data_IF_383146018165
#
_entry.id   IF_383146018165
#
_cell.length_a   1.000
_cell.length_b   1.000
_cell.length_c   1.000
_cell.angle_alpha   90.00
_cell.angle_beta   90.00
_cell.angle_gamma   90.00
#
_symmetry.space_group_name_H-M   'P 1'
#
loop_
_entity.id
_entity.type
_entity.pdbx_description
1 polymer ?
#
# COMPACT_ATOMS: atom_id res chain seq x y z
N UNK A 1 -0.29 70.93 37.65
CA UNK A 1 -0.92 69.62 36.71
C UNK A 1 0.05 68.96 35.87
N UNK A 2 0.46 67.77 36.43
CA UNK A 2 1.43 66.61 35.55
C UNK A 2 1.12 65.30 35.65
N UNK A 3 0.47 65.15 34.85
CA UNK A 3 0.18 63.30 34.79
C UNK A 3 1.63 62.45 34.42
N UNK A 4 1.71 61.51 35.31
CA UNK A 4 2.63 60.55 34.47
C UNK A 4 2.00 60.05 33.43
N UNK A 5 2.71 59.04 32.37
CA UNK A 5 2.56 58.71 31.42
C UNK A 5 2.94 57.04 31.90
N UNK A 6 2.37 55.88 31.98
CA UNK A 6 2.40 54.53 32.29
C UNK A 6 3.04 53.94 30.99
N UNK A 7 3.72 52.77 30.86
CA UNK A 7 4.55 51.94 29.58
C UNK A 7 3.46 50.94 29.24
N UNK A 8 3.55 51.40 28.03
CA UNK A 8 2.97 49.94 27.06
C UNK A 8 3.30 48.48 27.30
N UNK A 9 2.76 48.01 27.83
CA UNK A 9 3.28 46.04 28.26
C UNK A 9 2.89 45.54 27.01
N UNK A 10 3.76 45.07 25.75
CA UNK A 10 3.25 44.84 24.76
C UNK A 10 3.51 42.99 24.87
N UNK A 11 1.75 42.49 25.28
CA UNK A 11 1.56 41.39 25.21
C UNK A 11 1.88 40.27 23.68
N UNK A 12 3.02 39.49 23.77
CA UNK A 12 3.64 38.98 22.51
C UNK A 12 2.94 37.56 23.12
N UNK A 13 1.63 37.74 21.39
CA UNK A 13 1.03 36.45 21.80
C UNK A 13 1.90 35.30 20.63
N UNK A 14 2.42 34.09 21.60
CA UNK A 14 2.92 33.14 21.11
C UNK A 14 1.97 32.29 20.16
N UNK A 15 1.92 32.41 19.20
CA UNK A 15 1.36 31.12 18.41
C UNK A 15 1.92 30.04 18.55
N UNK A 16 1.70 29.29 19.44
CA UNK A 16 1.86 27.79 19.35
C UNK A 16 1.15 27.45 18.29
N UNK A 17 1.94 26.94 16.83
CA UNK A 17 1.79 25.95 16.21
C UNK A 17 1.29 24.93 16.42
N UNK A 18 0.09 24.23 16.71
CA UNK A 18 0.10 22.52 17.22
C UNK A 18 -0.14 22.24 16.09
N UNK A 19 1.01 20.91 15.95
CA UNK A 19 0.65 20.27 14.62
C UNK A 19 -0.27 19.35 14.90
N UNK A 20 -1.40 19.68 13.74
CA UNK A 20 -2.26 18.55 13.89
C UNK A 20 -2.30 16.95 13.80
N UNK A 21 -2.33 16.09 15.03
CA UNK A 21 -2.51 14.75 15.09
C UNK A 21 -3.26 13.99 14.16
N UNK A 22 -2.08 13.40 13.55
CA UNK A 22 -2.99 12.85 12.34
C UNK A 22 -3.77 11.98 13.15
N UNK A 23 -4.87 12.46 12.90
CA UNK A 23 -6.42 11.28 13.67
C UNK A 23 -6.08 9.99 12.25
N UNK A 24 -6.43 9.29 13.94
CA UNK A 24 -6.22 7.41 12.84
C UNK A 24 -7.96 7.31 13.40
N UNK A 25 -8.64 7.44 11.83
CA UNK A 25 -10.53 6.64 12.40
C UNK A 25 -9.98 5.18 11.90
N UNK A 26 -11.14 4.49 13.04
CA UNK A 26 -11.29 3.12 12.55
C UNK A 26 -11.97 2.95 11.62
N UNK A 27 -12.20 1.52 11.19
CA UNK A 27 -13.13 1.54 10.19
C UNK A 27 -13.04 -0.13 9.24
N UNK A 28 -13.81 -0.01 8.52
CA UNK A 28 -13.89 -1.59 7.53
C UNK A 28 -14.32 -1.25 5.84
N UNK A 29 -13.88 -1.99 5.46
CA UNK A 29 -14.33 -2.11 4.06
C UNK A 29 -14.47 -3.24 3.68
N UNK A 30 -15.73 -3.42 2.71
CA UNK A 30 -16.21 -4.53 2.27
C UNK A 30 -15.65 -5.22 0.68
N UNK A 31 -14.45 -6.39 0.62
CA UNK A 31 -14.62 -6.20 -0.73
C UNK A 31 -14.70 -7.96 -1.19
N UNK A 32 -15.54 -7.75 -2.56
CA UNK A 32 -16.31 -8.65 -2.92
C UNK A 32 -15.39 -9.85 -3.81
N UNK A 33 -15.39 -11.03 -3.42
CA UNK A 33 -14.72 -11.52 -3.91
C UNK A 33 -15.68 -12.98 -4.85
N UNK A 34 -15.64 -13.10 -6.01
CA UNK A 34 -17.02 -13.68 -6.85
C UNK A 34 -16.49 -15.07 -6.96
N UNK A 35 -17.17 -15.72 -6.70
CA UNK A 35 -17.24 -16.85 -7.12
C UNK A 35 -17.47 -17.45 -9.11
N UNK A 36 -16.09 -18.75 -8.71
CA UNK A 36 -15.62 -19.16 -10.16
C UNK A 36 -15.00 -17.95 -11.14
N UNK A 37 -14.24 -17.20 -10.04
CA UNK A 37 -13.84 -16.03 -10.93
C UNK A 37 -12.51 -15.85 -10.17
N UNK A 38 -11.72 -14.52 -10.59
CA UNK A 38 -10.30 -13.84 -10.08
C UNK A 38 -10.59 -12.51 -9.74
N UNK A 39 -10.70 -12.84 -8.24
CA UNK A 39 -11.10 -10.92 -7.77
C UNK A 39 -9.66 -10.70 -7.11
N UNK A 40 -9.47 -9.28 -7.83
CA UNK A 40 -8.00 -8.58 -7.29
C UNK A 40 -8.30 -7.74 -6.68
N UNK A 41 -7.76 -7.73 -5.24
CA UNK A 41 -8.10 -6.88 -4.28
C UNK A 41 -7.13 -6.42 -3.90
N UNK A 42 -7.15 -5.55 -3.25
CA UNK A 42 -6.10 -4.64 -1.68
C UNK A 42 -7.11 -4.28 -0.45
N UNK A 43 -6.24 -4.34 0.70
CA UNK A 43 -6.84 -4.01 1.95
C UNK A 43 -6.44 -2.28 1.94
N UNK A 44 -7.63 -1.41 2.19
CA UNK A 44 -7.00 -0.07 2.10
C UNK A 44 -7.05 0.61 3.87
N UNK A 45 -7.00 -0.32 4.62
CA UNK A 45 -7.03 -0.17 6.31
C UNK A 45 -6.13 -1.16 6.38
N UNK A 46 -4.76 -0.63 7.21
CA UNK A 46 -4.00 -1.21 8.20
C UNK A 46 -4.06 -1.18 9.34
N UNK A 47 -3.36 -2.54 9.80
CA UNK A 47 -3.07 -2.93 11.25
C UNK A 47 -3.05 -1.68 12.31
N UNK A 48 -3.62 -1.40 13.69
CA UNK A 48 -3.10 -0.82 14.41
C UNK A 48 -1.64 -0.77 14.82
N UNK A 49 -1.36 0.44 14.75
CA UNK A 49 0.44 0.55 15.42
C UNK A 49 0.29 0.08 16.65
N UNK A 50 1.83 -0.54 17.04
CA UNK A 50 1.89 -0.93 18.38
C UNK A 50 2.48 -0.36 19.17
N UNK A 51 3.36 0.62 18.49
CA UNK A 51 4.48 2.12 19.08
C UNK A 51 4.40 3.04 18.41
N UNK A 52 4.83 4.06 18.34
CA UNK A 52 5.05 5.35 17.98
C UNK A 52 6.19 6.13 18.11
N UNK A 53 6.87 6.60 17.48
CA UNK A 53 7.57 7.92 18.30
C UNK A 53 8.23 9.23 17.34
N UNK A 54 8.85 9.66 18.40
CA UNK A 54 9.38 11.10 16.93
C UNK A 54 10.75 10.81 16.86
N UNK A 55 11.37 11.31 15.42
CA UNK A 55 13.10 10.82 15.05
C UNK A 55 13.95 12.17 16.24
N UNK A 56 15.21 11.34 16.07
CA UNK A 56 16.14 11.82 17.08
C UNK A 56 17.31 12.35 16.01
N UNK A 57 17.32 11.16 15.37
CA UNK A 57 18.66 10.88 14.50
C UNK A 57 18.70 10.20 13.27
N UNK A 58 19.04 10.40 12.10
CA UNK A 58 18.59 9.15 10.82
C UNK A 58 19.99 8.79 10.35
N UNK A 59 20.10 7.71 10.46
CA UNK A 59 21.71 7.40 9.66
C UNK A 59 21.38 6.59 8.14
N UNK A 60 21.83 6.47 6.95
CA UNK A 60 21.13 5.72 5.49
C UNK A 60 20.39 4.89 5.87
N UNK A 61 20.34 3.76 6.69
CA UNK A 61 19.06 3.01 6.80
C UNK A 61 18.69 2.58 8.52
N UNK A 62 19.19 3.89 9.11
CA UNK A 62 19.13 3.57 10.38
C UNK A 62 17.65 4.40 10.82
N UNK A 63 17.11 4.47 11.75
CA UNK A 63 16.21 5.83 12.40
C UNK A 63 16.37 5.76 14.03
N UNK A 64 16.89 6.37 14.77
CA UNK A 64 16.50 6.69 15.65
C UNK A 64 15.40 7.43 16.40
N UNK A 65 14.82 6.97 17.42
CA UNK A 65 13.84 7.88 18.38
C UNK A 65 13.90 7.61 19.17
N UNK A 66 13.19 9.34 19.75
CA UNK A 66 13.19 9.66 21.42
C UNK A 66 12.60 8.51 22.38
N UNK A 67 13.38 8.62 23.49
CA UNK A 67 12.74 8.43 24.78
C UNK A 67 12.30 6.71 24.63
N UNK A 68 12.95 6.55 23.71
CA UNK A 68 12.65 4.58 23.66
C UNK A 68 13.47 3.49 24.30
N UNK A 69 13.10 2.71 24.75
CA UNK A 69 13.70 1.41 25.47
C UNK A 69 13.14 0.28 25.33
N UNK A 70 13.12 -0.16 24.05
CA UNK A 70 12.54 -1.09 23.34
C UNK A 70 13.93 -2.44 23.76
N UNK A 71 12.99 -3.32 23.92
CA UNK A 71 13.96 -4.94 23.72
C UNK A 71 14.42 -4.97 22.78
N UNK A 72 15.77 -5.49 22.52
CA UNK A 72 16.63 -6.02 21.41
C UNK A 72 15.42 -6.69 20.48
N UNK A 73 15.14 -6.31 19.31
CA UNK A 73 14.59 -6.78 17.90
C UNK A 73 13.12 -7.55 18.31
N UNK A 74 12.75 -6.98 19.18
CA UNK A 74 11.07 -7.04 19.39
C UNK A 74 10.65 -6.36 18.67
N UNK A 75 10.85 -5.67 17.33
CA UNK A 75 10.14 -5.82 16.03
C UNK A 75 10.97 -7.06 15.05
N UNK A 76 11.46 -7.96 15.06
CA UNK A 76 11.84 -8.90 14.00
C UNK A 76 10.94 -9.93 14.16
N UNK A 77 11.44 -9.97 12.85
CA UNK A 77 10.38 -11.63 12.46
C UNK A 77 10.94 -12.61 13.32
N UNK A 78 10.23 -13.31 13.92
CA UNK A 78 10.87 -14.96 14.56
C UNK A 78 9.85 -15.89 14.46
N UNK A 79 9.56 -16.73 13.49
CA UNK A 79 8.68 -17.66 13.80
C UNK A 79 8.09 -18.32 15.07
N UNK A 80 9.17 -18.46 16.06
CA UNK A 80 9.07 -19.32 17.52
C UNK A 80 7.91 -18.65 18.29
N UNK A 81 8.22 -17.31 18.27
CA UNK A 81 8.46 -16.62 19.40
C UNK A 81 7.86 -14.26 19.29
N UNK A 82 7.93 -14.48 17.66
CA UNK A 82 7.93 -12.67 17.21
C UNK A 82 7.22 -13.22 15.91
N UNK A 83 5.79 -13.65 15.45
CA UNK A 83 5.77 -14.36 14.21
C UNK A 83 4.96 -12.85 13.17
N UNK A 84 5.64 -11.88 13.97
CA UNK A 84 5.04 -10.74 13.35
C UNK A 84 6.29 -10.30 12.37
N UNK A 85 5.67 -9.13 11.16
CA UNK A 85 6.99 -8.19 10.62
C UNK A 85 6.08 -7.14 10.93
N UNK A 86 6.78 -6.04 11.26
CA UNK A 86 6.36 -4.39 11.03
C UNK A 86 7.19 -3.47 10.31
N UNK A 87 6.59 -2.55 10.13
CA UNK A 87 7.60 -1.30 9.37
C UNK A 87 6.91 -0.13 10.00
N UNK A 88 7.73 0.93 9.92
CA UNK A 88 7.44 2.14 9.89
C UNK A 88 7.31 2.92 9.42
N UNK A 89 6.17 3.41 9.47
CA UNK A 89 5.39 4.66 8.70
C UNK A 89 5.61 6.11 9.36
N UNK A 90 6.16 6.45 8.18
CA UNK A 90 6.46 8.71 9.01
C UNK A 90 5.10 8.69 8.11
N UNK A 91 4.70 9.97 9.41
CA UNK A 91 3.05 10.88 9.25
C UNK A 91 3.41 12.10 9.05
N UNK A 92 4.48 12.75 8.96
CA UNK A 92 4.91 13.74 8.96
C UNK A 92 5.88 14.16 8.10
N UNK A 93 6.61 15.57 7.58
CA UNK A 93 7.78 15.55 6.47
C UNK A 93 7.72 15.66 5.78
N UNK A 94 8.76 15.32 5.16
CA UNK A 94 8.62 15.33 3.40
C UNK A 94 8.60 13.33 3.31
N UNK A 95 8.69 12.72 4.05
CA UNK A 95 8.48 11.44 3.59
C UNK A 95 7.14 11.03 4.00
N UNK A 96 6.19 11.85 4.47
CA UNK A 96 5.04 11.48 5.36
C UNK A 96 4.42 10.73 4.01
N UNK A 97 3.64 9.33 4.33
CA UNK A 97 3.42 8.46 3.94
C UNK A 97 4.47 7.42 3.22
N UNK A 98 5.41 7.54 3.43
CA UNK A 98 6.34 6.65 3.09
C UNK A 98 6.44 5.30 4.35
N UNK A 99 6.82 4.39 4.14
CA UNK A 99 7.05 2.76 4.64
C UNK A 99 8.16 2.49 4.46
N UNK A 100 8.56 1.91 5.31
CA UNK A 100 9.97 0.85 5.56
C UNK A 100 10.01 -0.59 6.02
N UNK A 101 10.21 -1.92 6.17
CA UNK A 101 10.05 -2.88 6.46
C UNK A 101 11.30 -2.82 7.70
N UNK A 102 10.70 -3.03 8.91
CA UNK A 102 11.88 -3.05 10.27
C UNK A 102 12.64 -4.42 9.98
N UNK A 103 13.74 -4.65 10.02
CA UNK A 103 14.08 -5.77 10.07
C UNK A 103 14.56 -5.47 10.86
N UNK A 104 15.35 -5.02 12.30
CA UNK A 104 15.91 -5.27 13.44
C UNK A 104 15.91 -4.12 14.36
N UNK A 105 15.81 -4.50 15.54
CA UNK A 105 15.41 -2.51 16.56
C UNK A 105 16.57 -3.32 17.74
N UNK A 106 17.44 -1.79 17.99
CA UNK A 106 17.99 -1.63 19.59
C UNK A 106 16.85 -1.39 20.16
N UNK A 107 17.76 -0.89 21.18
CA UNK A 107 16.52 -0.08 22.54
C UNK A 107 15.68 1.30 21.85
N UNK A 108 16.60 2.25 21.14
CA UNK A 108 16.39 2.92 20.71
C UNK A 108 15.91 3.47 18.76
N UNK A 109 16.65 2.52 18.27
CA UNK A 109 17.19 2.61 17.16
C UNK A 109 16.28 1.57 16.20
N UNK A 110 16.01 1.74 14.97
CA UNK A 110 15.15 0.88 13.88
C UNK A 110 16.32 0.66 13.05
N UNK A 111 16.81 -0.29 12.69
CA UNK A 111 17.48 -0.91 10.90
C UNK A 111 16.09 -1.14 9.94
N UNK A 112 15.77 -0.33 9.20
CA UNK A 112 15.22 -0.48 7.96
C UNK A 112 15.55 -0.96 6.65
N UNK A 113 14.77 -1.81 6.18
CA UNK A 113 14.90 -2.31 4.76
C UNK A 113 14.31 -0.75 3.87
N UNK A 114 15.21 -0.24 3.55
CA UNK A 114 15.59 0.85 2.16
C UNK A 114 15.40 0.50 0.77
N UNK A 115 15.31 -1.13 0.62
CA UNK A 115 15.44 -1.42 -0.71
C UNK A 115 16.43 -0.51 -2.12
N UNK A 116 17.35 0.14 -1.32
CA UNK A 116 18.30 1.04 -2.35
C UNK A 116 18.20 2.64 -2.11
N UNK A 117 17.43 2.74 -1.37
CA UNK A 117 17.16 4.47 -0.40
C UNK A 117 18.00 4.75 0.31
N UNK A 118 18.46 6.13 0.40
CA UNK A 118 19.60 6.49 1.32
C UNK A 118 18.56 7.48 2.26
N UNK A 119 18.49 6.94 3.63
CA UNK A 119 16.96 8.06 4.56
C UNK A 119 17.77 9.14 4.99
N UNK A 120 19.21 9.69 4.54
CA UNK A 120 19.66 10.50 4.86
C UNK A 120 19.79 12.26 3.89
N UNK A 121 19.38 10.75 2.49
CA UNK A 121 19.53 12.14 1.53
C UNK A 121 18.16 11.57 0.44
N UNK A 122 17.31 11.02 1.24
CA UNK A 122 16.12 10.94 0.68
C UNK A 122 15.30 11.81 -0.74
N UNK A 123 14.82 10.85 -1.88
CA UNK A 123 14.73 11.92 -3.00
C UNK A 123 13.29 12.95 -2.70
N UNK A 124 12.37 12.53 -1.53
CA UNK A 124 11.43 13.11 -1.24
C UNK A 124 11.96 14.11 -0.30
N UNK A 125 12.82 14.18 0.50
CA UNK A 125 13.62 15.31 0.80
C UNK A 125 13.82 14.83 2.24
N UNK A 126 14.28 15.59 3.24
CA UNK A 126 15.48 15.61 4.40
C UNK A 126 14.45 14.99 5.41
N UNK A 127 14.85 13.99 6.34
CA UNK A 127 13.73 13.58 7.52
C UNK A 127 14.61 14.90 9.08
N UNK A 128 13.62 15.45 9.42
CA UNK A 128 14.19 16.15 10.41
C UNK A 128 13.78 15.71 11.56
N UNK A 129 14.66 16.51 12.93
CA UNK A 129 14.23 16.10 14.40
C UNK A 129 13.02 16.58 14.63
N UNK A 130 12.17 15.70 15.27
CA UNK A 130 10.98 15.79 15.90
C UNK A 130 9.70 15.26 14.38
N UNK A 131 10.09 14.93 13.33
CA UNK A 131 9.03 14.54 12.63
C UNK A 131 8.88 12.79 13.27
N UNK A 132 7.31 12.52 13.21
CA UNK A 132 6.24 11.60 14.29
C UNK A 132 6.48 10.00 13.11
N UNK A 133 6.40 9.03 13.61
CA UNK A 133 6.52 7.58 12.61
C UNK A 133 5.89 6.45 13.96
N UNK A 134 5.17 5.89 12.74
CA UNK A 134 4.27 4.91 13.49
C UNK A 134 4.93 3.32 13.11
N UNK A 135 5.22 2.71 14.34
CA UNK A 135 5.70 0.98 14.02
C UNK A 135 3.93 -0.01 13.83
N UNK A 136 4.05 -0.41 13.04
CA UNK A 136 2.71 -0.87 12.51
C UNK A 136 3.06 -2.22 11.90
N UNK A 137 2.38 -3.24 12.42
CA UNK A 137 2.66 -5.01 12.07
C UNK A 137 1.83 -4.83 10.28
N UNK A 138 2.81 -5.53 9.44
CA UNK A 138 2.20 -5.86 8.14
C UNK A 138 1.05 -7.03 8.33
N UNK A 139 -0.44 -6.91 7.63
CA UNK A 139 -0.94 -7.64 7.55
C UNK A 139 -0.69 -8.94 7.22
N UNK A 140 -0.73 -10.11 7.59
CA UNK A 140 -0.13 -11.41 7.23
C UNK A 140 -1.70 -11.98 6.54
N UNK A 141 -1.16 -13.05 5.85
CA UNK A 141 -2.13 -14.27 5.24
C UNK A 141 -3.01 -14.69 6.33
N UNK A 142 -2.58 -15.34 6.98
CA UNK A 142 -3.35 -15.70 8.85
C UNK A 142 -4.54 -14.72 8.95
N UNK A 143 -3.96 -13.81 9.21
CA UNK A 143 -4.84 -12.35 9.91
C UNK A 143 -5.87 -11.90 9.16
N UNK A 144 -5.75 -11.88 7.44
CA UNK A 144 -7.01 -11.51 6.86
C UNK A 144 -7.73 -12.58 5.87
N UNK A 145 -7.39 -13.60 6.23
CA UNK A 145 -7.79 -15.03 5.39
C UNK A 145 -8.54 -16.34 6.33
N UNK A 146 -7.70 -15.62 7.59
CA UNK A 146 -8.40 -16.92 8.88
C UNK A 146 -6.85 -18.04 9.11
N UNK A 147 -6.76 -18.64 9.68
CA UNK A 147 -5.29 -19.67 10.22
C UNK A 147 -5.76 -20.72 10.43
N UNK A 148 -7.06 -21.50 11.07
CA UNK A 148 -7.94 -22.70 10.73
C UNK A 148 -9.18 -22.78 10.30
N UNK A 149 -9.20 -24.07 10.47
CA UNK A 149 -10.33 -24.97 9.57
C UNK A 149 -11.84 -24.14 9.41
N UNK A 150 -11.77 -23.62 10.50
CA UNK A 150 -13.38 -23.04 11.21
C UNK A 150 -13.09 -21.23 11.02
N UNK A 151 -12.08 -20.68 10.74
CA UNK A 151 -12.28 -19.20 10.38
C UNK A 151 -11.32 -19.02 9.07
N UNK A 152 -10.93 -20.02 8.04
CA UNK A 152 -10.67 -19.66 6.88
C UNK A 152 -11.64 -19.29 6.17
N UNK A 153 -11.21 -18.00 5.55
CA UNK A 153 -12.65 -17.24 4.51
C UNK A 153 -12.75 -18.03 3.28
N UNK A 154 -11.17 -18.67 2.70
CA UNK A 154 -11.54 -19.46 1.29
C UNK A 154 -11.82 -20.78 1.34
N UNK A 155 -12.24 -21.53 -0.07
CA UNK A 155 -12.60 -23.17 0.31
C UNK A 155 -11.00 -24.12 0.62
N UNK A 156 -10.88 -24.52 1.38
CA UNK A 156 -9.51 -25.46 2.03
C UNK A 156 -9.19 -26.13 0.90
N UNK A 157 -8.32 -26.60 0.30
CA UNK A 157 -7.95 -27.81 -0.21
C UNK A 157 -7.70 -28.81 0.69
N UNK A 158 -8.21 -29.99 0.15
CA UNK A 158 -8.31 -31.66 0.90
C UNK A 158 -6.95 -32.02 0.37
N UNK A 159 -6.41 -31.41 -0.47
CA UNK A 159 -4.55 -32.61 -0.68
C UNK A 159 -4.12 -31.34 -1.68
N UNK A 160 -2.58 -31.63 -1.90
CA UNK A 160 -1.99 -30.54 -2.65
C UNK A 160 -2.38 -30.81 -3.99
N UNK A 161 -2.91 -32.00 -4.21
CA UNK A 161 -3.19 -32.25 -5.66
C UNK A 161 -4.48 -31.90 -6.64
N UNK A 162 -5.47 -31.52 -5.53
CA UNK A 162 -6.65 -31.06 -6.29
C UNK A 162 -7.16 -29.51 -5.37
N UNK A 163 -6.68 -28.63 -6.47
CA UNK A 163 -6.90 -27.04 -6.57
C UNK A 163 -8.39 -26.85 -6.28
N UNK A 164 -8.33 -26.16 -4.89
CA UNK A 164 -9.61 -25.51 -4.32
C UNK A 164 -9.49 -23.89 -4.75
N UNK A 165 -9.91 -22.97 -3.97
CA UNK A 165 -9.18 -21.61 -3.63
C UNK A 165 -7.93 -21.40 -3.76
N UNK A 166 -7.15 -20.15 -4.58
CA UNK A 166 -6.00 -20.14 -4.60
C UNK A 166 -5.88 -18.31 -3.95
N UNK A 167 -4.60 -18.12 -3.07
CA UNK A 167 -4.20 -16.46 -3.29
C UNK A 167 -2.88 -16.26 -3.87
N UNK A 168 -2.78 -15.94 -5.06
CA UNK A 168 -2.07 -15.20 -5.98
C UNK A 168 -1.32 -13.95 -5.03
N UNK A 169 -0.17 -13.99 -5.38
CA UNK A 169 0.91 -12.54 -4.74
C UNK A 169 1.44 -12.32 -6.24
N UNK A 170 1.37 -11.16 -6.00
CA UNK A 170 2.55 -10.47 -7.40
C UNK A 170 3.62 -10.01 -6.66
N UNK A 171 4.41 -9.91 -7.06
CA UNK A 171 5.48 -8.98 -6.58
C UNK A 171 6.09 -7.43 -7.93
N UNK A 172 6.37 -6.50 -7.45
CA UNK A 172 6.57 -5.05 -7.97
C UNK A 172 8.01 -4.94 -8.22
N UNK A 173 8.87 -5.85 -7.70
CA UNK A 173 10.11 -5.79 -7.90
C UNK A 173 10.56 -5.83 -9.39
N UNK A 174 10.18 -6.96 -9.79
CA UNK A 174 10.43 -7.97 -10.80
C UNK A 174 9.28 -7.10 -12.31
N UNK A 175 10.41 -6.35 -13.37
CA UNK A 175 10.06 -6.18 -14.12
C UNK A 175 8.99 -6.82 -15.55
N UNK A 176 8.54 -5.76 -15.99
CA UNK A 176 7.65 -6.96 -16.96
C UNK A 176 6.19 -6.70 -17.30
N UNK A 177 6.06 -6.94 -18.59
CA UNK A 177 4.13 -6.50 -18.57
C UNK A 177 3.66 -8.15 -18.46
N UNK A 178 2.32 -8.70 -17.73
CA UNK A 178 1.50 -9.36 -17.95
C UNK A 178 2.17 -10.29 -16.85
N UNK A 179 2.54 -10.01 -15.81
CA UNK A 179 3.34 -11.02 -15.00
C UNK A 179 2.57 -11.70 -14.13
N UNK A 180 2.92 -13.15 -13.99
CA UNK A 180 2.56 -14.27 -13.55
C UNK A 180 2.39 -13.33 -11.86
N UNK A 181 1.61 -14.32 -11.16
CA UNK A 181 1.61 -14.45 -9.70
C UNK A 181 3.69 -14.86 -9.32
N UNK A 182 4.15 -14.18 -8.62
CA UNK A 182 5.00 -14.36 -7.49
C UNK A 182 5.23 -16.04 -6.66
N UNK A 183 3.79 -15.76 -5.88
CA UNK A 183 3.59 -16.78 -5.07
C UNK A 183 1.96 -17.08 -5.52
N UNK A 184 1.91 -18.37 -5.02
CA UNK A 184 0.80 -18.94 -5.24
C UNK A 184 0.61 -19.93 -4.01
N UNK A 185 -0.39 -19.11 -2.90
CA UNK A 185 -0.90 -20.12 -1.68
C UNK A 185 -1.92 -20.54 -1.98
N UNK A 186 -2.46 -21.49 -0.86
CA UNK A 186 -3.82 -22.25 -0.95
C UNK A 186 -3.68 -22.59 0.67
N UNK A 187 -5.20 -22.49 1.62
CA UNK A 187 -5.15 -23.35 2.34
C UNK A 187 -5.38 -24.75 2.38
N UNK A 188 -4.59 -25.72 2.73
CA UNK A 188 -4.78 -27.03 3.56
C UNK A 188 -5.69 -27.36 4.52
N UNK A 189 -6.89 -27.94 4.57
CA UNK A 189 -7.52 -28.73 5.36
C UNK A 189 -6.31 -29.56 7.01
N UNK A 190 -6.30 -29.36 7.54
CA UNK A 190 -5.71 -29.84 9.23
C UNK A 190 -4.37 -29.60 8.72
N UNK A 191 -3.48 -28.58 8.00
CA UNK A 191 -2.50 -28.24 8.40
C UNK A 191 -2.40 -26.88 7.90
N UNK A 192 -3.57 -25.73 7.47
CA UNK A 192 -3.22 -24.49 7.54
C UNK A 192 -2.43 -23.87 6.25
N UNK A 193 -1.78 -22.77 6.01
CA UNK A 193 -1.54 -22.10 4.85
C UNK A 193 -0.63 -22.71 4.51
N UNK A 194 -0.20 -22.80 3.12
CA UNK A 194 0.57 -23.69 2.49
C UNK A 194 1.03 -23.06 0.81
N UNK A 195 2.22 -22.69 0.57
CA UNK A 195 2.53 -22.10 -0.62
C UNK A 195 2.85 -23.67 -1.94
N UNK A 196 1.97 -23.52 -2.95
CA UNK A 196 2.32 -24.54 -4.03
C UNK A 196 4.14 -24.94 -4.23
N UNK A 197 5.04 -23.98 -4.21
CA UNK A 197 6.54 -24.17 -4.36
C UNK A 197 7.13 -24.83 -2.50
N UNK A 198 6.23 -24.67 -1.74
CA UNK A 198 6.78 -25.36 -0.58
C UNK A 198 5.59 -26.21 0.17
N UNK A 199 4.78 -26.79 -0.13
CA UNK A 199 3.64 -27.19 0.51
C UNK A 199 3.76 -27.97 1.75
N UNK A 200 5.14 -27.81 2.39
CA UNK A 200 5.35 -28.63 3.67
C UNK A 200 5.45 -27.64 4.45
N UNK A 201 5.86 -26.54 4.44
CA UNK A 201 6.59 -25.07 5.25
C UNK A 201 4.83 -24.36 5.44
N UNK A 202 4.64 -23.37 7.15
CA UNK A 202 3.88 -22.95 6.65
C UNK A 202 3.87 -21.43 6.05
N UNK A 203 2.85 -21.14 5.28
CA UNK A 203 2.56 -19.80 4.77
C UNK A 203 1.97 -19.01 5.43
N UNK A 204 1.76 -19.35 6.83
CA UNK A 204 0.31 -18.11 7.21
C UNK A 204 0.98 -17.03 7.69
N UNK A 205 2.55 -16.49 8.05
CA UNK A 205 3.06 -15.57 8.33
C UNK A 205 3.53 -14.55 6.75
N UNK A 206 3.19 -15.18 5.61
CA UNK A 206 3.03 -13.99 4.71
C UNK A 206 2.46 -12.96 4.74
N UNK A 207 3.32 -11.86 4.41
CA UNK A 207 3.01 -10.65 4.78
C UNK A 207 2.48 -10.13 3.10
N UNK A 208 1.86 -9.31 3.74
CA UNK A 208 0.61 -8.34 2.53
C UNK A 208 0.87 -7.27 2.85
N UNK A 209 1.47 -6.31 1.96
CA UNK A 209 2.29 -5.15 2.07
C UNK A 209 1.23 -4.25 2.01
N UNK A 210 1.50 -2.68 2.64
CA UNK A 210 0.21 -1.61 1.99
C UNK A 210 -0.05 -1.47 0.74
N UNK A 211 -1.20 -1.08 0.39
CA UNK A 211 -1.02 -1.16 -1.25
C UNK A 211 -0.65 -2.03 -2.23
N UNK A 212 -0.38 -3.30 -1.99
CA UNK A 212 -0.30 -4.34 -2.64
C UNK A 212 -1.15 -4.70 -2.88
N UNK A 213 -1.30 -5.53 -4.50
CA UNK A 213 -2.76 -6.21 -4.76
C UNK A 213 -2.45 -7.44 -4.75
N UNK A 214 -3.73 -8.47 -4.63
CA UNK A 214 -2.91 -9.81 -4.60
C UNK A 214 -4.42 -10.63 -5.33
N UNK A 215 -4.97 -11.32 -5.97
CA UNK A 215 -5.77 -12.11 -6.55
C UNK A 215 -6.18 -13.68 -5.72
N UNK A 216 -7.61 -13.75 -5.69
CA UNK A 216 -8.21 -14.04 -5.21
C UNK A 216 -8.87 -15.67 -5.85
N UNK A 217 -8.15 -15.87 -6.38
CA UNK A 217 -8.75 -17.39 -7.37
C UNK A 217 -9.89 -18.51 -6.76
N UNK A 218 -10.98 -18.11 -6.32
CA UNK A 218 -12.21 -18.54 -5.84
C UNK A 218 -13.07 -19.51 -6.98
N UNK A 219 -12.83 -20.75 -6.79
CA UNK A 219 -13.22 -21.82 -7.74
C UNK A 219 -14.50 -22.36 -7.42
N UNK A 220 -15.30 -22.20 -6.15
CA UNK A 220 -16.52 -22.35 -5.72
C UNK A 220 -17.18 -21.49 -6.39
N UNK A 221 -18.21 -21.76 -6.41
CA UNK A 221 -19.26 -20.84 -7.27
C UNK A 221 -19.82 -19.91 -6.42
N UNK A 222 -20.49 -19.96 -5.19
CA UNK A 222 -20.70 -18.72 -4.16
C UNK A 222 -19.41 -17.71 -4.23
N UNK A 223 -20.20 -16.27 -4.18
CA UNK A 223 -19.73 -15.24 -3.56
C UNK A 223 -18.64 -15.13 -2.66
N UNK A 224 -17.77 -14.61 -2.12
CA UNK A 224 -17.17 -14.71 -0.64
C UNK A 224 -16.97 -13.13 -0.37
N UNK A 225 -17.08 -12.47 0.75
CA UNK A 225 -17.00 -11.18 1.68
C UNK A 225 -15.41 -11.21 2.33
N UNK A 226 -14.45 -9.98 1.96
CA UNK A 226 -13.92 -10.14 2.36
C UNK A 226 -13.93 -8.94 3.35
N UNK A 227 -14.16 -8.77 4.58
CA UNK A 227 -14.05 -7.45 5.46
C UNK A 227 -12.64 -7.27 6.37
N UNK A 228 -11.86 -6.12 5.58
CA UNK A 228 -10.66 -5.74 5.97
C UNK A 228 -11.08 -4.44 7.19
N UNK A 229 -11.10 -5.20 8.43
CA UNK A 229 -11.11 -4.31 9.53
C UNK A 229 -10.04 -3.70 9.74
N UNK A 230 -9.49 -2.02 10.39
CA UNK A 230 -8.53 -1.75 10.81
C UNK A 230 -8.60 0.03 11.27
N UNK A 231 -7.05 0.52 11.06
CA UNK A 231 -7.04 1.85 10.70
C UNK A 231 -6.72 2.39 9.81
N UNK A 232 -7.36 4.31 10.20
CA UNK A 232 -6.23 4.98 8.62
C UNK A 232 -6.38 5.62 9.19
N UNK A 233 -4.60 6.31 9.19
CA UNK A 233 -4.15 7.67 8.99
C UNK A 233 -4.97 8.75 7.93
N UNK A 234 -5.57 9.83 8.23
CA UNK A 234 -5.47 10.64 7.29
C UNK A 234 -4.45 11.42 7.02
N UNK A 235 -3.53 11.10 6.26
CA UNK A 235 -2.26 11.98 6.20
C UNK A 235 -2.16 11.13 4.54
N UNK A 236 -1.16 11.90 3.42
CA UNK A 236 -0.83 11.69 2.22
C UNK A 236 0.00 10.30 2.50
N UNK A 237 -0.35 9.57 1.47
CA UNK A 237 0.71 8.03 1.19
C UNK A 237 0.95 8.09 0.14
N UNK A 238 2.80 7.30 -0.14
CA UNK A 238 3.38 7.09 -0.99
C UNK A 238 3.36 5.50 -1.44
N UNK A 239 3.16 5.45 -2.99
CA UNK A 239 3.62 3.95 -3.50
C UNK A 239 4.84 4.48 -4.43
N UNK A 240 5.60 3.48 -4.45
CA UNK A 240 7.04 3.64 -5.49
C UNK A 240 6.25 2.63 -6.31
N UNK A 241 6.35 3.29 -7.89
CA UNK A 241 6.25 2.86 -9.19
C UNK A 241 7.01 2.98 -9.83
N UNK A 242 7.58 1.55 -10.09
CA UNK A 242 9.03 1.16 -10.51
C UNK A 242 8.48 1.50 -12.13
N UNK A 243 9.57 2.03 -12.75
CA UNK A 243 10.01 2.43 -14.37
C UNK A 243 9.30 1.38 -15.53
N UNK A 244 9.69 1.57 -16.42
CA UNK A 244 9.66 -0.02 -17.32
C UNK A 244 10.22 -0.42 -17.74
N UNK A 245 11.69 -0.23 -17.71
CA UNK A 245 12.76 -0.55 -17.82
C UNK A 245 13.17 -0.85 -19.31
N UNK A 246 13.61 -1.82 -19.76
CA UNK A 246 13.87 -2.09 -20.90
C UNK A 246 12.67 -2.55 -22.12
N UNK A 247 11.53 -3.46 -21.52
CA UNK A 247 10.61 -3.94 -22.20
C UNK A 247 9.20 -3.47 -22.09
N UNK A 248 9.11 -2.43 -20.77
CA UNK A 248 7.73 -2.15 -20.40
C UNK A 248 7.99 -2.64 -19.07
N UNK A 249 7.02 -2.49 -17.95
CA UNK A 249 6.67 -2.69 -16.54
C UNK A 249 5.20 -2.86 -16.32
N UNK A 250 4.20 -3.98 -15.58
CA UNK A 250 3.16 -3.78 -14.72
C UNK A 250 3.17 -3.71 -13.62
N UNK A 251 2.73 -2.47 -13.12
CA UNK A 251 3.19 -2.41 -11.15
C UNK A 251 1.62 -2.05 -10.75
N UNK A 252 1.84 -3.78 -9.68
CA UNK A 252 -0.04 -3.53 -9.22
C UNK A 252 0.49 -3.37 -8.19
N UNK A 253 -0.51 -1.98 -8.26
CA UNK A 253 -0.61 -1.15 -6.45
C UNK A 253 -2.84 -0.67 -6.70
N UNK A 254 -2.75 -0.64 -5.37
CA UNK A 254 -4.01 0.13 -5.06
C UNK A 254 -3.86 1.80 -4.26
N UNK A 255 -5.35 2.13 -4.13
CA UNK A 255 -5.36 3.19 -3.66
C UNK A 255 -4.67 2.55 -2.02
N UNK A 256 -4.01 3.25 -1.26
CA UNK A 256 -3.78 2.81 0.52
C UNK A 256 -4.46 3.95 1.07
N UNK A 257 -6.35 4.11 0.68
CA UNK A 257 -6.84 5.17 0.99
C UNK A 257 -8.10 4.28 1.46
N UNK A 258 -8.87 4.36 2.32
CA UNK A 258 -10.59 3.60 2.66
C UNK A 258 -11.36 4.90 2.08
N UNK A 259 -11.10 5.44 1.00
CA UNK A 259 -11.97 6.34 -0.01
C UNK A 259 -11.73 7.10 -0.91
N UNK A 260 -12.98 6.86 -2.09
CA UNK A 260 -12.48 6.76 -3.51
C UNK A 260 -11.93 8.12 -3.72
N UNK A 261 -11.00 8.41 -4.85
CA UNK A 261 -10.51 9.35 -5.56
C UNK A 261 -11.19 9.17 -6.82
N UNK A 262 -10.94 9.85 -7.49
CA UNK A 262 -11.09 11.03 -8.54
C UNK A 262 -9.87 10.24 -9.83
N UNK A 263 -10.05 9.97 -10.84
CA UNK A 263 -8.55 9.99 -11.74
C UNK A 263 -8.11 11.59 -11.64
N UNK A 264 -8.48 12.98 -11.48
CA UNK A 264 -7.49 14.06 -11.30
C UNK A 264 -7.22 13.60 -9.95
N UNK A 265 -7.69 13.65 -9.08
CA UNK A 265 -7.94 13.49 -7.02
C UNK A 265 -6.82 12.47 -7.12
N UNK A 266 -6.55 11.75 -7.36
CA UNK A 266 -5.62 10.52 -7.64
C UNK A 266 -3.83 11.24 -7.78
N UNK A 267 -3.62 12.37 -8.48
CA UNK A 267 -2.39 12.19 -8.69
C UNK A 267 -1.72 11.61 -10.10
N UNK A 268 -2.08 10.67 -10.05
CA UNK A 268 -1.45 9.76 -11.40
C UNK A 268 -1.01 10.45 -12.86
N UNK A 269 -1.93 11.26 -13.03
CA UNK A 269 -1.67 11.80 -14.66
C UNK A 269 -0.78 13.35 -14.48
N UNK A 270 0.45 13.17 -15.73
CA UNK A 270 1.24 13.43 -15.74
C UNK A 270 2.81 13.55 -14.38
N UNK A 271 2.16 12.99 -13.50
CA UNK A 271 3.67 12.39 -12.33
C UNK A 271 4.09 11.29 -12.85
N UNK A 272 3.11 10.29 -12.27
CA UNK A 272 3.58 8.48 -12.37
C UNK A 272 3.22 8.75 -13.97
N UNK A 273 1.69 8.39 -14.45
CA UNK A 273 1.42 7.81 -15.64
C UNK A 273 1.90 9.42 -16.62
N UNK A 274 2.82 8.81 -17.23
CA UNK A 274 3.65 9.77 -18.71
C UNK A 274 2.21 9.84 -19.56
N UNK A 275 2.48 11.73 -20.13
CA UNK A 275 1.54 11.66 -20.80
C UNK A 275 1.41 11.32 -22.40
N UNK A 276 0.73 10.85 -22.61
CA UNK A 276 0.55 10.15 -24.41
C UNK A 276 -0.13 11.13 -25.50
N UNK A 277 0.96 11.69 -26.41
CA UNK A 277 1.12 12.66 -27.50
C UNK A 277 -0.35 12.20 -28.09
N UNK A 278 -0.93 11.54 -28.31
CA UNK A 278 -2.29 11.01 -28.81
C UNK A 278 -3.07 10.36 -28.46
N UNK A 279 -3.96 9.76 -28.73
CA UNK A 279 -5.26 8.82 -28.17
C UNK A 279 -4.76 7.19 -29.02
N UNK A 280 -4.04 6.96 -30.08
CA UNK A 280 -3.33 6.43 -31.07
C UNK A 280 -1.81 5.74 -31.00
N UNK A 281 -1.03 6.74 -30.11
CA UNK A 281 0.14 6.59 -29.34
C UNK A 281 0.02 6.75 -28.20
N UNK A 282 -0.38 5.81 -27.54
CA UNK A 282 -0.29 5.79 -25.82
C UNK A 282 1.18 5.65 -25.27
N UNK A 283 1.68 6.57 -24.06
CA UNK A 283 2.72 6.51 -23.26
C UNK A 283 2.54 5.13 -22.38
N UNK A 284 2.30 5.77 -20.85
CA UNK A 284 1.74 4.40 -20.08
C UNK A 284 0.10 4.38 -19.78
N UNK A 285 -0.45 3.14 -19.56
CA UNK A 285 -1.80 3.18 -19.59
C UNK A 285 -1.68 2.78 -17.75
N UNK A 286 -3.02 2.79 -17.19
CA UNK A 286 -3.57 2.35 -16.22
C UNK A 286 -4.93 1.36 -16.57
N UNK A 287 -4.47 -0.04 -16.16
CA UNK A 287 -5.30 -1.00 -16.53
C UNK A 287 -6.43 -1.23 -15.33
N UNK A 288 -7.49 -1.16 -15.34
CA UNK A 288 -8.52 -1.87 -14.28
C UNK A 288 -8.82 -3.08 -14.66
N UNK A 289 -9.50 -4.13 -13.74
CA UNK A 289 -9.81 -5.06 -13.82
C UNK A 289 -10.90 -5.37 -12.50
N UNK A 290 -12.26 -4.46 -12.89
CA UNK A 290 -13.84 -4.48 -12.20
C UNK A 290 -14.34 -5.52 -12.42
N UNK A 291 -13.99 -6.55 -14.19
CA UNK A 291 -14.86 -7.47 -14.27
C UNK A 291 -16.00 -8.03 -13.38
N UNK A 292 -17.26 -8.12 -13.14
CA UNK A 292 -18.18 -9.01 -12.67
C UNK A 292 -18.14 -10.57 -13.19
N UNK A 293 -17.39 -10.33 -14.22
CA UNK A 293 -17.55 -12.02 -15.28
C UNK A 293 -17.06 -12.68 -14.27
N UNK A 294 -17.19 -14.19 -14.33
CA UNK A 294 -16.91 -15.78 -14.27
C UNK A 294 -16.27 -16.03 -15.09
N UNK A 295 -14.87 -16.40 -14.51
CA UNK A 295 -13.41 -16.80 -15.59
C UNK A 295 -12.36 -16.66 -14.43
N UNK A 296 -11.38 -17.42 -15.04
CA UNK A 296 -10.15 -16.87 -14.63
C UNK A 296 -9.16 -16.19 -15.73
N UNK A 297 -8.28 -15.86 -15.48
CA UNK A 297 -7.27 -14.93 -16.07
C UNK A 297 -8.40 -13.70 -16.94
N UNK A 298 -9.39 -13.17 -16.40
CA UNK A 298 -10.05 -12.27 -17.02
C UNK A 298 -9.22 -11.02 -17.55
N UNK A 299 -9.59 -10.34 -18.67
CA UNK A 299 -8.92 -9.90 -19.71
C UNK A 299 -9.26 -8.43 -18.65
N UNK A 300 -8.74 -7.19 -19.00
CA UNK A 300 -8.50 -6.48 -18.82
C UNK A 300 -9.90 -5.53 -19.43
N UNK A 301 -11.05 -4.55 -18.42
CA UNK A 301 -11.86 -4.26 -18.81
C UNK A 301 -11.92 -2.95 -19.17
N UNK A 302 -11.11 -2.29 -18.22
CA UNK A 302 -10.95 -0.71 -18.69
C UNK A 302 -9.62 -0.42 -18.60
N UNK A 303 -8.79 0.26 -19.82
CA UNK A 303 -7.57 0.68 -20.04
C UNK A 303 -7.95 2.51 -20.32
N UNK A 304 -7.12 2.73 -19.37
CA UNK A 304 -7.22 4.46 -19.14
C UNK A 304 -5.75 5.17 -19.72
N UNK A 305 -5.68 6.07 -19.76
CA UNK A 305 -4.57 6.55 -20.63
C UNK A 305 -4.23 8.33 -20.19
N UNK A 306 -3.93 9.15 -19.75
CA UNK A 306 -3.44 10.59 -19.72
C UNK A 306 -2.72 11.49 -21.13
N UNK A 307 -3.34 12.43 -21.29
CA UNK A 307 -2.36 13.43 -21.96
C UNK A 307 -2.43 14.89 -21.29
N UNK A 308 -1.39 15.25 -21.90
CA UNK A 308 -0.83 16.60 -20.85
C UNK A 308 -2.09 17.62 -21.71
N UNK A 309 -2.68 18.74 -20.45
CA UNK A 309 -3.68 19.75 -21.05
C UNK A 309 -4.66 19.06 -21.88
N UNK A 310 -5.28 18.17 -21.75
CA UNK A 310 -6.84 17.27 -21.95
C UNK A 310 -7.64 16.68 -21.25
N UNK A 311 -6.64 16.21 -20.08
CA UNK A 311 -6.94 15.29 -19.10
C UNK A 311 -6.80 13.64 -19.04
N UNK A 312 -8.03 13.04 -18.99
CA UNK A 312 -8.13 11.54 -18.39
C UNK A 312 -8.84 11.07 -19.83
N UNK A 313 -8.12 9.93 -20.59
CA UNK A 313 -9.45 9.25 -21.13
C UNK A 313 -9.45 7.93 -20.71
N UNK A 314 -10.61 7.03 -21.18
CA UNK A 314 -11.03 5.68 -21.74
C UNK A 314 -10.37 5.69 -23.09
N UNK A 315 -9.63 4.45 -23.26
CA UNK A 315 -9.53 4.07 -24.51
C UNK A 315 -10.62 3.35 -25.26
N UNK A 316 -11.39 4.09 -26.47
CA UNK A 316 -12.12 3.88 -27.55
C UNK A 316 -13.23 5.44 -27.09
N UNK A 317 -13.05 5.71 -26.03
CA UNK A 317 -13.80 7.34 -25.49
C UNK A 317 -12.88 8.46 -26.25
N UNK A 318 -13.77 9.51 -27.04
CA UNK A 318 -13.09 10.85 -27.08
C UNK A 318 -13.16 11.75 -26.50
N UNK A 319 -14.04 11.62 -25.05
CA UNK A 319 -13.99 12.92 -24.11
C UNK A 319 -13.35 12.81 -22.68
N UNK A 320 -12.57 13.49 -22.24
CA UNK A 320 -11.77 13.46 -21.14
C UNK A 320 -12.80 13.02 -19.31
N UNK A 321 -12.42 12.03 -18.72
CA UNK A 321 -13.06 11.37 -17.78
C UNK A 321 -12.65 11.53 -16.54
N UNK A 322 -11.42 12.24 -16.57
CA UNK A 322 -10.57 12.82 -15.08
C UNK A 322 -11.01 12.70 -13.67
N UNK A 323 -12.32 13.71 -13.84
CA UNK A 323 -13.03 14.51 -12.66
C UNK A 323 -14.70 13.26 -12.05
N UNK A 324 -15.09 12.42 -13.36
CA UNK A 324 -16.13 11.59 -13.33
C UNK A 324 -15.72 10.03 -13.02
N UNK A 325 -14.73 9.45 -13.41
CA UNK A 325 -14.03 8.51 -13.20
C UNK A 325 -13.55 8.13 -12.26
N UNK A 326 -14.08 7.58 -11.24
CA UNK A 326 -13.68 7.53 -9.47
C UNK A 326 -12.95 5.51 -9.36
N UNK A 327 -11.61 5.97 -8.51
CA UNK A 327 -11.05 4.84 -8.13
C UNK A 327 -11.32 4.35 -6.69
N UNK A 328 -11.58 2.95 -6.92
CA UNK A 328 -12.37 2.92 -5.65
C UNK A 328 -11.23 1.97 -4.36
N UNK A 329 -11.33 2.39 -3.52
CA UNK A 329 -10.58 1.51 -1.95
C UNK A 329 -10.45 0.41 -2.23
N UNK A 330 -9.21 -0.73 -2.18
CA UNK A 330 -9.15 -1.85 -2.33
C UNK A 330 -9.16 -3.07 -3.43
N UNK A 331 -9.56 -1.66 -4.87
CA UNK A 331 -9.50 -1.99 -6.13
C UNK A 331 -7.48 -1.63 -6.45
N UNK A 332 -7.83 -3.43 -7.36
CA UNK A 332 -6.13 -3.21 -8.00
C UNK A 332 -6.64 -2.50 -9.56
N UNK A 333 -5.22 -1.19 -9.10
CA UNK A 333 -4.51 -0.96 -10.39
C UNK A 333 -3.48 -1.24 -10.79
N UNK A 334 -3.17 -1.66 -11.82
CA UNK A 334 -2.20 -1.70 -12.90
C UNK A 334 -1.55 -0.64 -13.58
N UNK A 335 -0.45 -0.23 -13.29
CA UNK A 335 0.25 0.93 -13.80
C UNK A 335 0.93 0.02 -14.68
N UNK A 336 0.79 -0.08 -16.38
CA UNK A 336 1.22 -0.29 -17.16
C UNK A 336 2.51 1.07 -18.01
N UNK A 337 4.16 1.01 -17.48
CA UNK A 337 4.71 1.31 -17.39
C UNK A 337 5.54 1.29 -18.82
N UNK A 338 5.76 2.22 -20.29
CA UNK A 338 6.30 2.23 -21.00
C UNK A 338 8.09 1.95 -21.05
N UNK A 339 8.32 1.28 -22.12
CA UNK A 339 9.91 0.83 -21.74
C UNK A 339 10.20 2.47 -21.64
N UNK A 340 11.26 2.46 -21.43
CA UNK A 340 12.39 3.70 -20.77
C UNK A 340 11.92 4.62 -19.98
N UNK A 341 10.61 4.88 -19.28
CA UNK A 341 10.16 5.51 -18.47
C UNK A 341 10.84 5.06 -16.98
N UNK A 342 11.04 6.27 -16.10
CA UNK A 342 11.48 6.05 -15.07
C UNK A 342 10.54 5.63 -13.80
N UNK A 343 10.94 5.22 -12.95
CA UNK A 343 10.30 4.90 -11.73
C UNK A 343 9.56 6.47 -11.14
N UNK A 344 8.60 6.62 -10.75
CA UNK A 344 8.37 7.51 -9.42
C UNK A 344 7.55 7.13 -8.58
N UNK A 345 7.41 7.89 -7.46
CA UNK A 345 6.42 7.78 -6.25
C UNK A 345 5.17 8.49 -6.43
N UNK A 346 4.14 7.57 -6.61
CA UNK A 346 2.30 7.46 -6.21
C UNK A 346 2.22 8.11 -5.03
N UNK A 347 1.84 9.89 -5.21
CA UNK A 347 1.43 10.58 -3.91
C UNK A 347 0.04 10.57 -3.57
N UNK A 348 -0.64 9.97 -2.72
CA UNK A 348 -2.13 9.64 -2.97
C UNK A 348 -2.05 10.35 -1.59
N UNK A 349 -3.31 12.00 -1.53
CA UNK A 349 -3.68 12.65 -0.66
C UNK A 349 -5.17 12.23 -0.42
N UNK A 350 -5.49 12.48 0.86
CA UNK A 350 -7.00 12.29 1.14
C UNK A 350 -8.17 13.36 0.78
N UNK A 351 -8.67 12.97 0.57
CA UNK A 351 -9.87 14.30 -0.04
C UNK A 351 -9.85 15.07 1.55
N UNK A 352 -9.75 16.57 1.46
CA UNK A 352 -9.96 17.31 2.18
C UNK A 352 -11.60 17.29 3.29
#
# INVERSE_FOLDING_TARGET
MKFPTLPACGLALLLAAGSAAAQSSGGSASLLIKGASDSRLSLPYQRPHTDAGTVSGVGAKTLKLQGKSWTIDQFSYNAGGQPETYYALFLDGPLQGVFYKILSNSPDTLVLDTEGDDLTAHPLGTIAFGNRVHIIPYWRVADVFGDTDVTVLIDPRTSPLFAADDLLLYDNSASGVNKAPARTLYYRANAGWRSVDSPLTSSADTIIPPGSVFTVRRRGVTDLELVNFGVFHKVRRAVYVAGGGTTGNDQFVSLILPEPLTLTESGLGGGVVTSSPSQLIRADEVLLRRSPATGFNNATDTTLYYRQGFGWFKVGDSTPIGNTFMLSPGEAIIIRRKAGTAGTDWLQTPPP
#
